data_IF_134699195521
#
_entry.id   IF_134699195521
#
_cell.length_a   1.000
_cell.length_b   1.000
_cell.length_c   1.000
_cell.angle_alpha   90.00
_cell.angle_beta   90.00
_cell.angle_gamma   90.00
#
_symmetry.space_group_name_H-M   'P 1'
#
loop_
_entity.id
_entity.type
_entity.pdbx_description
1 polymer ?
#
# COMPACT_ATOMS: atom_id res chain seq x y z
N UNK A 1 -19.27 2.63 20.62
CA UNK A 1 -18.39 0.96 21.33
C UNK A 1 -17.22 1.62 22.47
N UNK A 2 -17.01 1.04 23.56
CA UNK A 2 -16.00 1.03 24.38
C UNK A 2 -14.72 0.75 23.75
N UNK A 3 -13.60 1.70 24.05
CA UNK A 3 -12.38 1.16 24.00
C UNK A 3 -12.19 -0.33 24.03
N UNK A 4 -11.15 -1.03 23.37
CA UNK A 4 -10.87 -2.12 23.66
C UNK A 4 -9.51 -2.21 24.74
N UNK A 5 -8.94 -3.04 25.22
CA UNK A 5 -8.21 -3.01 26.24
C UNK A 5 -6.99 -2.57 25.70
N UNK A 6 -6.51 -3.22 24.64
CA UNK A 6 -5.56 -2.50 23.83
C UNK A 6 -5.20 -0.93 23.89
N UNK A 7 -6.53 -0.20 23.12
CA UNK A 7 -6.71 0.75 22.58
C UNK A 7 -7.01 1.76 24.44
N UNK A 8 -7.49 0.81 25.60
CA UNK A 8 -7.51 2.21 26.80
C UNK A 8 -6.19 1.89 27.20
N UNK A 9 -5.15 1.02 27.21
CA UNK A 9 -4.03 0.95 27.19
C UNK A 9 -3.13 2.85 26.50
N UNK A 10 -3.35 2.69 25.80
CA UNK A 10 -2.43 4.10 24.82
C UNK A 10 -3.26 4.82 25.58
N UNK A 11 -4.76 4.97 25.52
CA UNK A 11 -5.67 6.01 26.03
C UNK A 11 -5.21 6.78 27.10
N UNK A 12 -4.81 5.74 27.85
CA UNK A 12 -4.66 6.10 29.68
C UNK A 12 -3.28 6.78 29.47
N UNK A 13 -2.66 6.48 28.62
CA UNK A 13 -0.88 6.83 28.47
C UNK A 13 -1.15 8.34 28.27
N UNK A 14 -0.14 9.55 29.49
CA UNK A 14 0.27 10.76 29.27
C UNK A 14 1.42 11.16 28.73
N UNK A 15 2.11 10.42 28.37
CA UNK A 15 3.65 10.87 27.49
C UNK A 15 3.58 12.34 26.68
N UNK A 16 4.23 12.49 26.95
CA UNK A 16 4.02 14.02 25.65
C UNK A 16 3.75 13.69 23.95
N UNK A 17 4.81 12.44 23.38
CA UNK A 17 4.73 11.94 22.48
C UNK A 17 4.33 10.42 22.27
N UNK A 18 3.73 9.44 21.46
CA UNK A 18 3.04 8.56 21.46
C UNK A 18 3.39 7.90 20.48
N UNK A 19 3.63 6.71 20.05
CA UNK A 19 3.58 6.44 18.77
C UNK A 19 2.72 4.74 18.94
N UNK A 20 2.14 4.85 18.16
CA UNK A 20 0.98 3.46 17.76
C UNK A 20 1.45 3.10 16.24
N UNK A 21 2.20 1.79 16.64
CA UNK A 21 2.14 0.51 15.51
C UNK A 21 1.32 -0.19 15.43
N UNK A 22 0.00 -0.44 14.64
CA UNK A 22 -0.20 -1.47 14.75
C UNK A 22 -0.59 -2.33 12.99
N UNK A 23 -1.43 -3.34 13.11
CA UNK A 23 -2.18 -3.73 11.98
C UNK A 23 -3.14 -3.19 12.13
N UNK A 24 -3.56 -3.55 10.83
CA UNK A 24 -4.80 -3.09 9.91
C UNK A 24 -6.08 -3.18 10.65
N UNK A 25 -6.99 -2.11 10.84
CA UNK A 25 -8.12 -2.98 10.55
C UNK A 25 -8.10 -3.03 12.58
N UNK A 26 -7.20 -2.45 13.61
CA UNK A 26 -6.82 -2.34 14.82
C UNK A 26 -8.13 -1.30 15.66
N UNK A 27 -8.47 -0.39 14.74
CA UNK A 27 -9.10 0.69 15.31
C UNK A 27 -8.59 2.13 15.28
N UNK A 28 -7.62 2.12 15.15
CA UNK A 28 -6.41 3.83 14.98
C UNK A 28 -7.82 4.78 14.65
N UNK A 29 -8.71 4.86 13.82
CA UNK A 29 -9.66 6.24 13.68
C UNK A 29 -10.34 6.22 14.81
N UNK A 30 -11.03 5.49 15.37
CA UNK A 30 -11.21 5.53 16.86
C UNK A 30 -10.85 5.62 18.02
N UNK A 31 -9.67 4.89 17.83
CA UNK A 31 -8.89 5.78 19.24
C UNK A 31 -8.63 7.03 18.65
N UNK A 32 -8.25 7.50 17.65
CA UNK A 32 -7.59 9.04 17.09
C UNK A 32 -9.13 9.83 17.64
N UNK A 33 -10.43 9.51 17.70
CA UNK A 33 -11.23 10.10 17.55
C UNK A 33 -11.50 10.41 19.41
N UNK A 34 -11.62 10.00 20.07
CA UNK A 34 -11.59 9.73 21.65
C UNK A 34 -10.51 10.53 21.79
N UNK A 35 -9.28 10.09 21.86
CA UNK A 35 -8.01 11.09 22.03
C UNK A 35 -8.31 12.75 21.72
N UNK A 36 -8.68 13.11 20.40
CA UNK A 36 -8.92 14.35 20.08
C UNK A 36 -10.42 14.79 21.10
N UNK A 37 -11.32 14.17 21.09
CA UNK A 37 -12.05 14.12 22.06
C UNK A 37 -11.86 14.50 23.71
N UNK A 38 -10.69 13.71 24.17
CA UNK A 38 -9.69 14.22 25.26
C UNK A 38 -9.11 15.13 25.31
N UNK A 39 -8.73 15.70 24.65
CA UNK A 39 -8.11 17.31 24.46
C UNK A 39 -9.21 18.05 24.53
N UNK A 40 -9.88 18.08 23.60
CA UNK A 40 -10.41 19.10 23.29
C UNK A 40 -11.83 19.75 24.13
N UNK A 41 -11.87 18.85 25.23
CA UNK A 41 -12.88 18.88 26.29
C UNK A 41 -12.40 19.93 27.27
N UNK A 42 -11.48 20.06 27.23
CA UNK A 42 -10.68 21.75 27.84
C UNK A 42 -11.11 22.50 27.03
N UNK A 43 -11.28 23.93 27.72
CA UNK A 43 -11.42 25.07 27.43
C UNK A 43 -10.51 26.04 26.14
N UNK A 44 -10.56 26.49 25.13
CA UNK A 44 -9.40 26.58 24.17
C UNK A 44 -8.49 25.89 24.12
N UNK A 45 -8.59 24.84 23.66
CA UNK A 45 -7.89 23.72 23.00
C UNK A 45 -8.04 24.19 21.30
N UNK A 46 -6.32 24.01 20.96
CA UNK A 46 -6.45 24.12 19.33
C UNK A 46 -5.57 22.30 19.18
N UNK A 47 -6.33 21.78 18.61
CA UNK A 47 -6.21 20.60 18.45
C UNK A 47 -6.65 19.82 16.52
N UNK A 48 -5.08 19.18 16.36
CA UNK A 48 -4.96 19.05 14.94
C UNK A 48 -5.35 17.18 14.81
N UNK A 49 -6.00 16.87 13.89
CA UNK A 49 -5.71 15.45 12.94
C UNK A 49 -5.29 15.96 11.19
N UNK A 50 -3.75 15.16 11.42
CA UNK A 50 -3.05 15.28 10.28
C UNK A 50 -3.23 13.90 9.48
N UNK A 51 -3.39 13.75 8.32
CA UNK A 51 -3.37 12.75 7.48
C UNK A 51 -2.11 12.87 6.30
N UNK A 52 -2.04 12.08 5.72
CA UNK A 52 -0.72 12.17 4.39
C UNK A 52 -1.79 13.07 2.98
N UNK A 53 -2.97 12.58 3.12
CA UNK A 53 -4.22 13.19 1.59
C UNK A 53 -5.24 14.15 2.53
N UNK A 54 -5.53 15.03 1.64
CA UNK A 54 -6.77 15.63 2.30
C UNK A 54 -8.03 14.91 2.18
N UNK A 55 -7.95 14.08 1.28
CA UNK A 55 -8.89 12.96 1.13
C UNK A 55 -9.06 12.32 1.90
N UNK A 56 -8.12 11.65 2.83
CA UNK A 56 -8.08 10.44 4.34
C UNK A 56 -8.54 11.82 5.17
N UNK A 57 -8.32 12.68 5.01
CA UNK A 57 -8.73 13.63 6.34
C UNK A 57 -10.86 13.56 6.37
N UNK A 58 -11.23 14.03 4.78
CA UNK A 58 -12.15 14.25 4.67
C UNK A 58 -12.87 13.27 5.20
N UNK A 59 -12.51 11.93 4.28
CA UNK A 59 -13.36 10.92 3.87
C UNK A 59 -13.60 9.63 5.12
N UNK A 60 -12.56 9.65 5.99
CA UNK A 60 -12.26 8.95 7.07
C UNK A 60 -12.80 9.10 8.34
N UNK A 61 -12.31 10.35 8.82
CA UNK A 61 -12.23 11.27 10.09
C UNK A 61 -13.03 12.23 10.24
N UNK A 62 -13.63 13.15 9.34
CA UNK A 62 -14.09 14.17 9.59
C UNK A 62 -15.53 14.02 9.85
N UNK A 63 -16.17 12.92 9.45
CA UNK A 63 -17.66 12.99 9.41
C UNK A 63 -18.26 11.84 10.66
N UNK A 64 -17.24 11.08 10.97
CA UNK A 64 -17.00 10.34 12.40
C UNK A 64 -17.19 10.61 13.43
N UNK A 65 -15.73 12.01 13.04
CA UNK A 65 -15.69 13.12 14.57
C UNK A 65 -16.67 13.93 14.47
N UNK A 66 -17.93 14.11 13.42
CA UNK A 66 -18.42 15.67 13.65
C UNK A 66 -19.62 14.69 14.11
N UNK A 67 -20.17 13.49 13.86
CA UNK A 67 -20.97 13.07 14.79
C UNK A 67 -20.85 12.65 16.27
N UNK A 68 -19.35 11.94 15.74
CA UNK A 68 -19.30 12.73 18.01
C UNK A 68 -19.52 13.47 18.14
N UNK A 69 -19.08 14.80 18.04
CA UNK A 69 -19.16 15.58 19.02
C UNK A 69 -21.02 16.40 18.84
N UNK A 70 -21.66 16.37 17.84
CA UNK A 70 -22.58 16.28 17.75
C UNK A 70 -23.38 15.39 18.96
N UNK A 71 -23.49 14.48 18.74
CA UNK A 71 -23.96 13.13 19.99
C UNK A 71 -23.54 13.57 20.70
N UNK A 72 -22.44 14.44 21.75
CA UNK A 72 -22.30 14.90 22.93
C UNK A 72 -22.62 16.35 23.13
N UNK A 73 -23.18 16.88 22.24
CA UNK A 73 -24.02 18.27 22.06
C UNK A 73 -22.53 19.64 22.68
N UNK A 74 -21.22 18.89 22.47
CA UNK A 74 -20.45 19.82 22.03
C UNK A 74 -20.00 20.54 21.52
N UNK A 75 -20.75 20.45 20.17
CA UNK A 75 -20.79 21.79 18.91
C UNK A 75 -21.24 22.70 19.09
N UNK A 76 -20.18 24.05 18.41
CA UNK A 76 -20.90 25.35 18.24
C UNK A 76 -20.94 25.58 16.82
N UNK A 77 -20.25 25.33 15.76
CA UNK A 77 -19.82 25.53 14.35
C UNK A 77 -18.92 24.28 13.95
N UNK A 78 -19.44 24.17 12.14
CA UNK A 78 -18.67 23.62 11.68
C UNK A 78 -18.18 24.68 10.18
N UNK A 79 -17.05 24.45 9.77
CA UNK A 79 -16.79 25.12 8.51
C UNK A 79 -16.02 23.91 7.92
N UNK A 80 -17.06 23.17 6.62
CA UNK A 80 -16.64 21.98 5.60
C UNK A 80 -15.82 22.80 5.16
N UNK A 81 -15.49 23.81 4.10
CA UNK A 81 -14.44 23.55 3.34
C UNK A 81 -13.22 23.87 3.97
N UNK A 82 -12.75 24.29 5.08
CA UNK A 82 -11.90 23.90 5.87
C UNK A 82 -11.73 22.94 7.25
N UNK A 83 -12.47 21.85 7.03
CA UNK A 83 -12.35 20.61 8.14
C UNK A 83 -12.42 21.46 9.59
N UNK A 84 -13.07 22.45 9.85
CA UNK A 84 -12.84 22.77 11.22
C UNK A 84 -14.27 22.78 11.86
N UNK A 85 -14.06 22.02 13.05
CA UNK A 85 -15.14 22.34 13.94
C UNK A 85 -14.76 23.12 15.56
N UNK A 86 -15.80 23.92 15.61
CA UNK A 86 -15.59 24.59 16.50
C UNK A 86 -16.05 24.60 18.06
N UNK A 87 -15.70 23.97 19.27
CA UNK A 87 -16.65 23.59 19.88
C UNK A 87 -17.43 24.52 20.98
N UNK A 88 -18.64 24.25 22.00
CA UNK A 88 -18.86 25.40 22.83
C UNK A 88 -17.99 26.27 23.58
N UNK A 89 -16.94 25.40 24.16
CA UNK A 89 -16.18 25.80 24.89
C UNK A 89 -15.07 26.49 24.31
N UNK A 90 -15.33 27.22 22.73
CA UNK A 90 -14.19 27.28 22.25
C UNK A 90 -12.68 27.13 22.17
N UNK A 91 -13.21 25.35 22.13
CA UNK A 91 -12.06 24.70 21.28
C UNK A 91 -11.95 24.49 19.89
N UNK A 92 -11.06 24.56 19.39
CA UNK A 92 -11.06 24.17 17.97
C UNK A 92 -10.20 22.65 17.35
N UNK A 93 -10.74 22.16 16.57
CA UNK A 93 -11.03 21.20 15.94
C UNK A 93 -10.45 21.46 14.63
N UNK A 94 -9.13 21.06 13.94
CA UNK A 94 -8.89 20.96 12.41
C UNK A 94 -8.16 19.93 11.74
N UNK A 95 -8.69 19.30 10.48
CA UNK A 95 -8.19 18.45 10.01
C UNK A 95 -7.57 18.93 8.53
N UNK A 96 -6.08 18.78 9.01
CA UNK A 96 -5.16 19.23 7.80
C UNK A 96 -4.33 17.82 6.83
N UNK A 97 -3.94 18.47 5.61
CA UNK A 97 -3.34 17.11 4.95
C UNK A 97 -1.84 18.03 4.90
N UNK A 98 -0.70 16.77 5.08
CA UNK A 98 0.69 16.74 4.83
C UNK A 98 0.86 16.58 3.48
N UNK A 99 0.05 16.63 2.67
CA UNK A 99 0.48 16.46 1.22
C UNK A 99 1.34 18.22 0.71
N UNK A 100 0.91 19.33 1.41
CA UNK A 100 1.95 20.50 1.24
C UNK A 100 2.03 20.60 2.87
N UNK A 101 3.28 20.00 3.69
CA UNK A 101 3.35 20.17 4.53
C UNK A 101 3.76 21.65 5.10
N UNK A 102 4.28 22.42 4.30
CA UNK A 102 4.83 23.87 4.34
C UNK A 102 3.24 25.03 4.47
N UNK A 103 2.22 24.12 4.17
CA UNK A 103 0.88 25.39 4.45
C UNK A 103 0.60 24.64 5.94
N UNK A 104 1.39 24.11 6.98
CA UNK A 104 1.09 23.67 8.34
C UNK A 104 1.43 24.65 8.91
N UNK A 105 2.43 25.45 8.60
CA UNK A 105 3.09 26.96 9.58
C UNK A 105 2.33 27.38 10.10
N UNK A 106 3.05 28.11 11.50
CA UNK A 106 2.84 29.09 12.10
C UNK A 106 1.01 28.84 12.98
N UNK A 107 1.32 28.41 13.51
CA UNK A 107 -0.33 27.73 14.41
C UNK A 107 0.63 27.32 15.94
N UNK A 108 0.22 28.02 16.95
CA UNK A 108 0.36 26.64 18.06
C UNK A 108 -0.58 25.60 18.30
N UNK A 109 -0.11 24.98 18.78
CA UNK A 109 -1.45 23.63 19.08
C UNK A 109 -1.21 22.90 20.61
N UNK A 110 -2.45 22.64 21.55
CA UNK A 110 -2.15 22.00 22.59
C UNK A 110 -2.20 20.29 22.08
N UNK A 111 -2.40 19.82 20.97
CA UNK A 111 -2.37 18.36 20.68
C UNK A 111 -2.62 18.06 19.11
N UNK A 112 -2.13 17.11 18.69
CA UNK A 112 -1.58 16.63 17.62
C UNK A 112 -1.93 14.71 17.49
N UNK A 113 -2.57 14.69 16.36
CA UNK A 113 -2.57 13.38 15.71
C UNK A 113 -2.15 13.07 14.57
N UNK A 114 -1.41 12.49 14.22
CA UNK A 114 -0.85 11.85 12.75
C UNK A 114 -0.94 10.63 12.44
N UNK A 115 -1.92 10.81 11.40
CA UNK A 115 -2.58 9.48 11.25
C UNK A 115 -1.43 8.89 10.07
N UNK A 116 -1.66 7.47 9.76
CA UNK A 116 -0.59 6.66 8.95
C UNK A 116 0.53 7.69 8.32
N UNK A 117 1.18 8.32 9.26
CA UNK A 117 2.61 8.76 9.81
C UNK A 117 3.91 8.38 8.73
N UNK A 118 3.42 7.15 9.05
CA UNK A 118 4.51 6.32 7.97
C UNK A 118 4.07 6.56 6.41
N UNK A 119 3.32 6.55 5.87
CA UNK A 119 3.43 7.12 4.46
C UNK A 119 3.64 8.93 4.62
N UNK A 120 3.49 9.42 5.25
CA UNK A 120 3.62 10.97 5.08
C UNK A 120 5.09 11.77 4.97
N UNK A 121 5.39 12.41 4.15
CA UNK A 121 7.10 12.97 4.16
C UNK A 121 7.86 13.56 5.46
N UNK A 122 8.51 12.40 6.20
CA UNK A 122 8.77 12.70 7.59
C UNK A 122 9.74 14.50 7.57
N UNK A 123 9.87 15.46 7.29
CA UNK A 123 9.91 16.85 6.77
C UNK A 123 8.98 17.51 7.31
N UNK A 124 7.64 16.96 7.01
CA UNK A 124 6.37 17.84 8.10
C UNK A 124 6.34 17.28 9.72
N UNK A 125 6.95 16.39 9.94
CA UNK A 125 7.46 16.31 11.28
C UNK A 125 8.60 17.02 11.81
N UNK A 126 9.79 17.08 11.43
CA UNK A 126 10.58 17.46 11.88
C UNK A 126 10.96 19.46 11.99
N UNK A 127 10.26 19.90 10.29
CA UNK A 127 10.39 20.83 10.08
C UNK A 127 9.23 21.86 10.55
N UNK A 128 7.99 21.21 10.48
CA UNK A 128 6.62 21.93 10.37
C UNK A 128 5.94 21.80 11.51
N UNK A 129 5.67 20.26 12.21
CA UNK A 129 4.58 19.94 13.04
C UNK A 129 5.34 20.15 14.13
N UNK A 130 6.83 19.43 14.65
CA UNK A 130 7.10 19.58 16.27
C UNK A 130 7.48 21.04 16.03
N UNK A 131 7.77 21.79 15.94
CA UNK A 131 7.62 23.86 16.47
C UNK A 131 6.47 23.86 16.63
N UNK A 132 5.23 23.22 16.35
CA UNK A 132 3.82 24.15 16.50
C UNK A 132 3.54 23.62 17.96
N UNK A 133 3.97 22.84 18.65
CA UNK A 133 4.16 21.95 19.85
C UNK A 133 4.95 22.40 20.68
N UNK A 134 5.73 23.23 20.67
CA UNK A 134 6.79 23.67 21.21
C UNK A 134 6.16 25.87 21.81
N UNK A 135 5.21 26.01 22.39
CA UNK A 135 4.92 26.99 22.65
C UNK A 135 5.38 27.03 24.24
N UNK A 136 5.98 28.49 24.93
CA UNK A 136 6.47 28.93 26.03
C UNK A 136 5.74 28.52 27.15
N UNK A 137 4.20 28.29 26.91
CA UNK A 137 3.13 28.75 27.73
C UNK A 137 2.60 27.77 28.00
N UNK A 138 2.85 26.26 27.30
CA UNK A 138 2.36 25.05 27.08
C UNK A 138 3.19 24.07 26.08
N UNK A 139 3.57 23.64 26.63
CA UNK A 139 3.90 22.28 26.00
C UNK A 139 2.86 21.40 25.48
N UNK A 140 2.73 21.22 24.12
CA UNK A 140 1.43 20.41 23.12
C UNK A 140 2.57 19.10 23.22
N UNK A 141 1.36 18.10 22.81
CA UNK A 141 1.42 16.64 22.92
C UNK A 141 0.89 16.35 21.52
N UNK A 142 1.58 15.07 21.42
CA UNK A 142 1.63 14.26 19.64
C UNK A 142 1.10 12.66 19.64
N UNK A 143 0.28 12.29 19.16
CA UNK A 143 -0.24 11.14 18.85
C UNK A 143 0.20 10.51 17.35
N UNK A 144 1.25 9.22 17.13
CA UNK A 144 1.24 9.15 16.13
C UNK A 144 0.80 7.81 15.69
N UNK A 145 -0.10 7.42 14.38
CA UNK A 145 -0.50 6.28 14.24
C UNK A 145 -0.15 5.99 12.79
N UNK A 146 0.22 4.40 12.98
CA UNK A 146 0.41 3.52 11.65
C UNK A 146 0.53 2.57 11.26
N UNK A 147 0.81 2.20 10.71
CA UNK A 147 1.21 0.69 9.97
C UNK A 147 2.66 0.52 9.68
N UNK A 148 3.87 -0.33 10.38
CA UNK A 148 4.98 -0.32 9.78
C UNK A 148 5.11 -0.41 8.50
N UNK A 149 6.35 0.26 7.85
CA UNK A 149 6.42 0.16 6.42
C UNK A 149 8.46 0.09 6.23
N UNK A 150 8.58 -1.16 7.28
CA UNK A 150 10.45 -1.32 7.11
C UNK A 150 11.18 -0.35 8.14
N UNK A 151 12.11 -1.31 8.24
CA UNK A 151 12.89 -0.42 8.95
C UNK A 151 13.90 0.73 8.92
N UNK A 152 13.75 0.95 7.36
CA UNK A 152 14.26 1.99 6.51
C UNK A 152 13.45 2.75 6.62
N UNK A 153 12.15 3.06 7.35
CA UNK A 153 11.18 4.00 7.09
C UNK A 153 11.55 5.04 8.26
N UNK A 154 11.19 6.10 8.54
CA UNK A 154 10.98 7.10 9.35
C UNK A 154 10.26 6.65 10.28
N UNK A 155 8.86 5.93 10.44
CA UNK A 155 8.28 5.51 11.50
C UNK A 155 9.03 4.27 12.66
N UNK A 156 9.87 3.83 11.52
CA UNK A 156 10.68 3.32 13.02
C UNK A 156 11.92 3.91 13.69
N UNK A 157 12.22 4.98 13.03
CA UNK A 157 13.47 6.06 13.94
C UNK A 157 12.29 6.37 14.66
N UNK A 158 10.97 6.88 14.93
CA UNK A 158 10.31 7.41 15.95
C UNK A 158 10.07 6.02 16.99
N UNK A 159 9.67 5.09 16.35
CA UNK A 159 9.14 3.65 17.45
C UNK A 159 10.30 3.63 18.19
N UNK A 160 11.27 3.78 17.65
CA UNK A 160 12.69 3.78 19.38
C UNK A 160 13.44 5.19 19.73
N UNK A 161 12.66 5.75 19.47
CA UNK A 161 12.41 7.26 20.13
C UNK A 161 12.66 7.22 21.70
N UNK A 162 11.89 6.28 22.50
CA UNK A 162 11.80 6.11 23.16
C UNK A 162 12.89 5.33 24.32
N UNK A 163 13.63 4.24 23.29
CA UNK A 163 14.97 3.91 24.14
C UNK A 163 15.49 5.27 24.54
N UNK A 164 15.75 6.33 23.78
CA UNK A 164 16.79 7.76 24.31
C UNK A 164 16.04 8.85 24.95
N UNK A 165 14.39 8.70 25.25
CA UNK A 165 14.18 9.89 25.41
C UNK A 165 12.65 9.64 25.66
N UNK A 166 12.36 10.09 27.43
CA UNK A 166 11.43 9.36 28.59
C UNK A 166 10.28 10.23 27.92
N UNK A 167 10.51 11.09 27.46
CA UNK A 167 9.04 12.10 26.64
C UNK A 167 8.55 11.21 25.70
N UNK A 168 9.12 10.28 25.39
CA UNK A 168 8.53 9.49 23.94
C UNK A 168 8.12 8.26 24.81
N UNK A 169 7.09 7.41 24.32
CA UNK A 169 6.49 6.01 24.28
C UNK A 169 5.64 5.52 23.10
N UNK A 170 6.21 4.00 22.73
CA UNK A 170 5.90 3.39 21.85
C UNK A 170 5.14 2.50 22.23
N UNK A 171 3.58 1.58 21.06
CA UNK A 171 3.25 0.67 21.55
C UNK A 171 3.10 -0.06 20.14
N UNK A 172 2.77 -1.65 20.54
CA UNK A 172 2.84 -1.79 18.95
C UNK A 172 2.09 -3.42 19.69
N UNK A 173 0.68 -3.23 18.20
CA UNK A 173 -0.12 -4.26 18.70
C UNK A 173 -0.68 -4.85 17.01
N UNK A 174 -1.18 -6.12 17.31
CA UNK A 174 -1.07 -6.63 15.45
C UNK A 174 -2.90 -6.62 15.67
N UNK A 175 -3.47 -6.83 14.65
CA UNK A 175 -4.58 -6.63 14.16
C UNK A 175 -5.63 -6.90 15.32
N UNK A 176 -5.49 -8.60 15.66
CA UNK A 176 -6.22 -9.45 16.84
C UNK A 176 -6.39 -8.73 18.39
N UNK A 177 -5.27 -7.51 18.51
CA UNK A 177 -5.65 -6.80 19.68
C UNK A 177 -6.51 -5.67 19.85
N UNK A 178 -6.75 -5.43 18.41
CA UNK A 178 -7.95 -4.13 18.28
C UNK A 178 -9.25 -4.81 18.71
N UNK A 179 -9.36 -5.86 18.38
CA UNK A 179 -11.30 -6.51 18.79
C UNK A 179 -12.02 -6.29 17.60
N UNK A 180 -11.58 -5.91 16.66
CA UNK A 180 -12.25 -5.62 15.45
C UNK A 180 -12.06 -6.51 14.65
N UNK A 181 -11.43 -7.42 14.52
CA UNK A 181 -11.78 -8.20 13.67
C UNK A 181 -11.47 -9.82 13.86
N UNK A 182 -12.30 -10.92 13.35
CA UNK A 182 -11.98 -12.13 13.83
C UNK A 182 -11.20 -13.17 13.48
N UNK A 183 -10.78 -14.09 14.10
CA UNK A 183 -9.46 -14.82 13.39
C UNK A 183 -9.66 -15.84 12.09
N UNK A 184 -11.13 -16.03 12.24
CA UNK A 184 -11.22 -16.51 10.39
C UNK A 184 -10.67 -15.25 9.47
N UNK A 185 -11.04 -14.21 9.58
CA UNK A 185 -10.53 -13.35 8.45
C UNK A 185 -8.88 -13.43 8.38
N UNK A 186 -8.38 -13.05 9.48
CA UNK A 186 -6.85 -13.29 9.83
C UNK A 186 -6.24 -14.56 9.20
N UNK A 187 -6.70 -15.58 9.16
CA UNK A 187 -6.71 -17.05 8.07
C UNK A 187 -6.90 -17.15 6.93
N UNK A 188 -7.99 -16.21 6.24
CA UNK A 188 -8.27 -15.90 5.50
C UNK A 188 -7.02 -15.04 4.38
N UNK A 189 -6.81 -14.01 5.19
CA UNK A 189 -5.32 -13.24 5.28
C UNK A 189 -3.97 -13.74 5.02
N UNK A 190 -3.51 -15.06 5.57
CA UNK A 190 -2.65 -15.56 5.24
C UNK A 190 -2.51 -16.21 3.86
N UNK A 191 -4.05 -16.66 3.40
CA UNK A 191 -4.18 -17.46 2.17
C UNK A 191 -3.86 -16.20 0.87
N UNK A 192 -4.17 -15.08 1.65
CA UNK A 192 -4.29 -14.04 0.19
C UNK A 192 -3.03 -13.43 0.34
N UNK A 193 -2.10 -13.20 1.24
CA UNK A 193 -1.19 -12.41 1.04
C UNK A 193 0.82 -13.26 1.14
N UNK A 194 2.10 -12.73 0.92
CA UNK A 194 2.72 -13.38 1.05
C UNK A 194 3.16 -13.14 2.80
N UNK A 195 4.21 -14.01 3.34
CA UNK A 195 4.23 -13.90 4.68
C UNK A 195 4.73 -12.51 5.26
N UNK A 196 5.60 -11.84 4.63
CA UNK A 196 6.21 -10.70 4.30
C UNK A 196 4.71 -9.54 4.63
N UNK A 197 4.31 -9.59 3.73
CA UNK A 197 3.40 -8.25 3.58
C UNK A 197 2.30 -8.74 4.82
N UNK A 198 1.89 -10.55 5.33
CA UNK A 198 1.05 -10.45 5.91
C UNK A 198 1.65 -9.88 7.34
N UNK A 199 2.91 -10.51 7.72
CA UNK A 199 3.75 -9.86 9.00
C UNK A 199 3.37 -8.24 9.21
N UNK A 200 4.02 -7.62 8.09
CA UNK A 200 3.60 -5.80 8.11
C UNK A 200 2.30 -5.45 8.46
N UNK A 201 1.29 -5.85 7.49
CA UNK A 201 0.05 -5.46 7.90
C UNK A 201 -0.90 -5.89 8.61
N UNK A 202 -0.67 -7.67 9.61
CA UNK A 202 -1.60 -7.70 10.62
C UNK A 202 -0.86 -8.02 11.75
N UNK A 203 0.57 -8.08 12.06
CA UNK A 203 1.09 -8.52 12.47
C UNK A 203 1.88 -7.19 13.46
N UNK A 204 1.47 -6.25 12.65
CA UNK A 204 2.12 -4.54 12.96
C UNK A 204 3.97 -5.56 12.91
N UNK A 205 4.89 -5.96 12.27
CA UNK A 205 6.24 -6.06 12.79
C UNK A 205 6.95 -5.37 11.20
N UNK A 206 7.34 -4.58 12.10
CA UNK A 206 9.19 -4.12 11.08
C UNK A 206 9.66 -5.37 10.32
N UNK A 207 9.77 -4.85 8.59
CA UNK A 207 10.36 -6.06 7.89
C UNK A 207 11.42 -5.28 7.47
N UNK A 208 12.63 -5.67 7.06
CA UNK A 208 13.81 -6.05 6.52
C UNK A 208 13.19 -5.72 4.39
N UNK A 209 13.62 -4.35 4.18
CA UNK A 209 13.18 -4.47 2.41
C UNK A 209 14.99 -4.22 1.67
N UNK A 210 15.69 -5.43 2.45
CA UNK A 210 17.01 -5.38 1.87
C UNK A 210 17.13 -6.79 0.97
N UNK A 211 17.98 -7.07 -0.21
CA UNK A 211 18.04 -8.09 -0.82
C UNK A 211 17.47 -8.13 -1.80
N UNK A 212 16.87 -9.60 -2.15
CA UNK A 212 16.13 -10.01 -3.23
C UNK A 212 14.32 -9.53 -3.02
N UNK A 213 14.24 -9.12 -3.95
CA UNK A 213 12.81 -8.71 -4.08
C UNK A 213 11.46 -9.64 -4.22
N UNK A 214 12.27 -10.46 -4.54
CA UNK A 214 11.15 -11.87 -4.83
C UNK A 214 11.32 -13.01 -4.01
N UNK A 215 11.87 -13.14 -2.85
CA UNK A 215 12.54 -13.67 -1.36
C UNK A 215 11.82 -15.15 -1.64
N UNK A 216 10.30 -14.86 -2.24
CA UNK A 216 9.81 -16.43 -2.01
C UNK A 216 10.17 -16.96 -3.46
N UNK A 217 10.87 -16.74 -4.00
CA UNK A 217 11.14 -17.57 -5.03
C UNK A 217 11.96 -18.74 -4.18
N UNK A 218 11.80 -19.57 -4.81
CA UNK A 218 12.53 -21.37 -4.43
C UNK A 218 13.17 -21.86 -5.73
N UNK A 219 13.95 -21.79 -6.53
CA UNK A 219 14.53 -22.70 -7.57
C UNK A 219 13.59 -24.34 -7.58
N UNK A 220 13.97 -24.64 -6.84
CA UNK A 220 13.80 -26.22 -6.60
C UNK A 220 12.03 -26.80 -6.41
N UNK A 221 11.24 -25.72 -5.85
CA UNK A 221 9.93 -25.92 -5.35
C UNK A 221 9.04 -24.61 -6.81
N UNK A 222 9.82 -23.66 -6.99
CA UNK A 222 8.83 -22.67 -8.50
C UNK A 222 9.19 -23.42 -9.69
N UNK A 223 10.74 -23.92 -10.11
CA UNK A 223 11.04 -24.06 -11.34
C UNK A 223 10.63 -25.81 -11.57
N UNK A 224 9.89 -25.97 -12.97
CA UNK A 224 9.87 -27.23 -13.69
C UNK A 224 10.54 -27.64 -14.67
N UNK A 225 10.56 -28.63 -15.13
CA UNK A 225 11.65 -29.28 -16.65
C UNK A 225 10.58 -28.53 -17.56
N UNK A 226 9.83 -29.22 -17.81
CA UNK A 226 8.91 -28.50 -19.12
C UNK A 226 6.94 -28.40 -17.80
N UNK A 227 6.90 -27.83 -19.43
CA UNK A 227 5.46 -27.67 -19.40
C UNK A 227 5.00 -27.58 -20.28
N UNK A 228 4.13 -28.59 -20.67
CA UNK A 228 3.17 -28.08 -21.91
C UNK A 228 1.37 -27.44 -21.66
N UNK A 229 1.33 -26.46 -22.54
CA UNK A 229 -0.12 -25.69 -22.19
C UNK A 229 -1.35 -26.57 -22.60
N UNK A 230 -2.07 -27.27 -21.85
CA UNK A 230 -3.72 -27.56 -22.43
C UNK A 230 -4.69 -26.87 -22.68
N UNK A 231 -4.74 -25.87 -22.51
CA UNK A 231 -5.73 -24.87 -22.67
C UNK A 231 -5.34 -24.35 -24.20
N UNK A 232 -7.06 -24.04 -24.88
CA UNK A 232 -6.72 -22.83 -26.05
C UNK A 232 -6.55 -21.61 -25.65
N UNK A 233 -6.78 -21.09 -24.49
CA UNK A 233 -6.60 -19.33 -23.95
C UNK A 233 -5.01 -19.05 -23.11
N UNK A 234 -4.21 -18.57 -23.67
CA UNK A 234 -3.15 -17.75 -23.45
C UNK A 234 -2.95 -17.13 -22.33
N UNK A 235 -2.50 -16.67 -21.53
CA UNK A 235 -2.36 -15.70 -20.97
C UNK A 235 -0.93 -14.76 -20.69
N UNK A 236 -0.49 -13.43 -21.61
CA UNK A 236 0.58 -13.16 -21.57
C UNK A 236 0.55 -11.58 -21.04
N UNK A 237 1.30 -11.67 -19.87
CA UNK A 237 2.26 -10.14 -19.62
C UNK A 237 3.08 -9.49 -20.48
N UNK A 238 2.44 -8.51 -20.62
CA UNK A 238 3.83 -7.95 -21.68
C UNK A 238 4.13 -5.85 -20.84
N UNK A 239 5.46 -6.16 -20.66
CA UNK A 239 6.14 -4.75 -20.47
C UNK A 239 6.65 -4.20 -22.06
N UNK A 240 6.25 -3.00 -22.17
CA UNK A 240 6.27 -2.72 -23.99
C UNK A 240 7.71 -1.34 -23.29
N UNK A 241 8.51 -1.69 -22.99
CA UNK A 241 10.02 -1.55 -23.28
C UNK A 241 10.47 -1.05 -24.49
N UNK A 242 11.15 -0.43 -25.22
CA UNK A 242 11.90 -0.38 -26.55
C UNK A 242 13.08 -1.52 -26.14
N UNK A 243 13.91 -1.43 -24.97
CA UNK A 243 14.80 -2.34 -24.80
C UNK A 243 15.13 -2.81 -23.31
N UNK A 244 14.57 -3.87 -23.51
CA UNK A 244 14.27 -5.11 -24.30
C UNK A 244 12.31 -4.98 -24.21
N UNK A 245 11.89 -5.21 -25.08
CA UNK A 245 10.17 -5.10 -25.15
C UNK A 245 10.17 -6.82 -24.13
N UNK A 246 9.72 -7.05 -23.47
CA UNK A 246 9.27 -8.19 -22.79
C UNK A 246 8.07 -8.89 -22.52
N UNK A 247 7.86 -10.11 -22.78
CA UNK A 247 6.44 -10.58 -22.66
C UNK A 247 6.81 -11.99 -22.05
N UNK A 248 5.58 -12.37 -21.26
CA UNK A 248 5.53 -13.82 -20.58
C UNK A 248 4.14 -14.51 -20.86
N UNK A 249 4.40 -15.80 -21.15
CA UNK A 249 3.55 -16.17 -21.77
C UNK A 249 3.06 -17.75 -20.98
N UNK A 250 1.80 -17.54 -20.65
CA UNK A 250 0.99 -18.30 -19.32
C UNK A 250 0.19 -19.21 -19.46
N UNK A 251 0.06 -20.18 -18.88
CA UNK A 251 -1.69 -20.53 -18.72
C UNK A 251 -1.99 -20.90 -17.47
N UNK A 252 -3.84 -20.37 -17.43
CA UNK A 252 -4.19 -20.21 -15.96
C UNK A 252 -4.71 -21.68 -15.39
N UNK A 253 -4.21 -22.35 -14.45
CA UNK A 253 -4.90 -23.87 -13.99
C UNK A 253 -5.44 -23.75 -12.78
N UNK A 254 -6.59 -23.53 -12.31
CA UNK A 254 -7.44 -22.93 -11.26
C UNK A 254 -6.57 -21.84 -10.46
N UNK A 255 -6.30 -22.16 -9.34
CA UNK A 255 -5.34 -21.17 -8.94
C UNK A 255 -3.70 -20.70 -9.08
N UNK A 256 -3.66 -21.74 -9.89
CA UNK A 256 -1.85 -22.33 -10.38
C UNK A 256 -1.83 -21.26 -11.38
N UNK A 257 -0.79 -20.48 -11.99
CA UNK A 257 -0.14 -20.29 -12.82
C UNK A 257 1.29 -20.44 -13.61
N UNK A 258 1.17 -21.09 -14.95
CA UNK A 258 1.96 -21.61 -15.09
C UNK A 258 2.89 -20.61 -16.56
N UNK A 259 4.11 -20.32 -16.18
CA UNK A 259 4.51 -19.74 -16.88
C UNK A 259 5.41 -21.01 -18.22
N UNK A 260 5.00 -20.56 -19.20
CA UNK A 260 5.97 -21.71 -19.49
C UNK A 260 6.64 -21.42 -21.17
N UNK A 261 6.08 -20.13 -21.62
CA UNK A 261 7.43 -19.28 -22.58
C UNK A 261 7.59 -17.95 -22.30
N UNK A 262 8.64 -17.61 -23.04
CA UNK A 262 9.00 -15.84 -22.77
C UNK A 262 9.40 -15.30 -23.73
N UNK A 263 9.30 -14.45 -24.44
CA UNK A 263 9.59 -13.19 -25.83
C UNK A 263 10.31 -12.15 -24.99
N UNK A 264 11.46 -11.73 -25.66
CA UNK A 264 12.63 -10.81 -25.61
C UNK A 264 13.32 -10.08 -26.71
N UNK A 265 12.63 -8.49 -26.93
CA UNK A 265 12.87 -8.42 -28.56
C UNK A 265 13.96 -6.44 -27.83
N UNK A 266 14.76 -6.82 -28.66
CA UNK A 266 15.64 -5.25 -28.19
C UNK A 266 15.42 -4.66 -29.30
N UNK A 267 15.55 -3.23 -29.12
CA UNK A 267 14.83 -2.39 -30.23
C UNK A 267 13.55 -2.42 -30.92
N UNK A 268 12.70 -2.80 -30.13
CA UNK A 268 11.36 -3.40 -30.53
C UNK A 268 10.29 -2.43 -30.32
N UNK A 269 9.30 -2.54 -31.03
CA UNK A 269 8.23 -1.93 -31.51
C UNK A 269 6.93 -2.61 -30.93
N UNK A 270 5.60 -2.06 -30.49
CA UNK A 270 4.60 -3.25 -30.72
C UNK A 270 4.03 -4.18 -31.20
N UNK A 271 4.09 -3.29 -32.95
CA UNK A 271 3.97 -3.96 -34.14
C UNK A 271 4.19 -5.88 -34.14
N UNK A 272 6.15 -5.24 -33.93
CA UNK A 272 7.04 -6.60 -33.84
C UNK A 272 6.91 -7.63 -32.96
N UNK A 273 6.45 -7.42 -31.43
CA UNK A 273 5.94 -8.56 -30.04
C UNK A 273 4.77 -8.67 -30.54
N UNK A 274 3.91 -8.52 -31.58
CA UNK A 274 2.43 -8.59 -31.52
C UNK A 274 2.86 -9.98 -33.05
N UNK A 275 3.55 -9.55 -34.35
CA UNK A 275 3.50 -10.38 -34.97
C UNK A 275 4.42 -11.49 -34.52
N UNK A 276 5.27 -11.49 -33.70
CA UNK A 276 6.07 -12.35 -33.17
C UNK A 276 5.00 -13.09 -31.81
N UNK A 277 4.24 -12.90 -31.46
CA UNK A 277 2.86 -13.73 -30.24
C UNK A 277 2.21 -14.42 -31.34
N UNK A 278 1.80 -14.08 -32.83
CA UNK A 278 0.71 -14.48 -33.72
C UNK A 278 1.73 -15.44 -34.55
N UNK A 279 2.94 -15.65 -34.71
CA UNK A 279 3.65 -16.27 -35.56
C UNK A 279 3.52 -17.69 -34.57
N UNK A 280 4.31 -17.20 -33.39
CA UNK A 280 4.07 -18.67 -31.83
C UNK A 280 2.68 -19.18 -31.73
N UNK A 281 1.57 -18.80 -31.77
CA UNK A 281 0.84 -18.54 -30.93
C UNK A 281 -0.71 -18.30 -31.82
N UNK A 282 -1.04 -18.40 -33.46
CA UNK A 282 -2.36 -17.99 -34.20
C UNK A 282 -3.16 -19.02 -33.96
N UNK A 283 -3.50 -20.09 -33.48
CA UNK A 283 -4.52 -20.76 -33.13
C UNK A 283 -5.27 -20.57 -31.99
N UNK A 284 -4.57 -19.60 -30.64
CA UNK A 284 -4.67 -19.94 -29.54
C UNK A 284 -5.81 -18.66 -29.27
N UNK A 285 -6.15 -18.52 -28.40
CA UNK A 285 -6.87 -17.24 -27.28
C UNK A 285 -6.08 -16.12 -26.40
N UNK A 286 -5.77 -15.40 -26.88
CA UNK A 286 -5.07 -14.82 -26.22
C UNK A 286 -5.27 -13.18 -25.81
N UNK A 287 -5.56 -13.70 -24.09
CA UNK A 287 -5.66 -12.69 -23.47
C UNK A 287 -4.27 -12.06 -23.29
N UNK A 288 -4.28 -10.52 -22.97
CA UNK A 288 -2.89 -9.71 -23.14
C UNK A 288 -2.85 -8.99 -21.91
N UNK A 289 -1.95 -8.82 -21.54
CA UNK A 289 -2.33 -8.12 -19.80
C UNK A 289 -0.77 -6.98 -20.13
N UNK A 290 -1.27 -5.81 -20.55
CA UNK A 290 0.03 -4.75 -20.87
C UNK A 290 0.23 -3.78 -19.48
N UNK A 291 1.59 -3.26 -19.73
CA UNK A 291 1.64 -2.36 -18.61
C UNK A 291 0.45 -0.73 -19.16
N UNK A 292 -0.01 -0.59 -18.12
CA UNK A 292 -1.10 0.56 -18.37
C UNK A 292 -0.86 2.16 -19.22
N UNK A 293 0.50 2.73 -19.00
CA UNK A 293 0.95 3.58 -19.58
C UNK A 293 0.63 3.55 -21.52
N UNK A 294 0.20 1.85 -21.87
CA UNK A 294 -0.01 2.02 -23.07
C UNK A 294 -1.45 2.76 -23.48
N UNK A 295 -1.89 3.24 -22.74
CA UNK A 295 -3.16 4.11 -23.23
C UNK A 295 -2.65 5.35 -23.54
N UNK A 296 -1.45 5.69 -23.70
CA UNK A 296 -0.92 6.95 -24.12
C UNK A 296 -0.58 7.34 -25.17
N UNK A 297 -0.95 7.92 -25.79
CA UNK A 297 -1.01 8.78 -27.29
C UNK A 297 0.71 8.56 -27.20
N UNK A 298 1.27 8.01 -28.57
CA UNK A 298 2.96 8.02 -29.12
C UNK A 298 2.85 9.05 -30.56
N UNK A 299 3.26 10.43 -30.41
CA UNK A 299 3.33 11.23 -31.78
C UNK A 299 4.43 10.36 -33.03
N UNK A 300 5.54 10.17 -32.24
CA UNK A 300 5.69 9.22 -33.41
C UNK A 300 4.99 7.86 -33.75
N UNK A 301 4.08 7.44 -33.61
CA UNK A 301 3.04 6.11 -34.66
C UNK A 301 1.84 6.90 -35.11
N UNK A 302 1.99 7.97 -35.31
CA UNK A 302 0.62 8.90 -36.37
C UNK A 302 -0.45 8.93 -34.81
N UNK A 303 -0.46 9.35 -33.87
CA UNK A 303 -1.89 9.00 -33.03
C UNK A 303 -2.04 7.79 -32.53
N UNK A 304 -1.59 6.75 -32.96
CA UNK A 304 -1.73 5.34 -32.54
C UNK A 304 -1.33 5.10 -30.99
N UNK A 305 -2.11 4.41 -30.24
CA UNK A 305 -1.58 3.80 -28.67
C UNK A 305 -1.11 2.63 -29.41
N UNK A 306 -0.21 1.82 -28.37
CA UNK A 306 0.32 0.52 -28.06
C UNK A 306 -1.09 -0.23 -27.93
N UNK A 307 -1.91 0.25 -27.09
CA UNK A 307 -3.20 -0.48 -26.97
C UNK A 307 -3.88 -0.89 -27.77
N UNK A 308 -3.92 0.35 -28.65
CA UNK A 308 -5.09 0.22 -30.06
C UNK A 308 -4.30 -0.88 -31.02
N UNK A 309 -2.97 -0.92 -31.16
CA UNK A 309 -2.43 -2.38 -31.72
C UNK A 309 -2.77 -3.07 -31.51
N UNK A 310 -2.37 -3.63 -29.94
CA UNK A 310 -2.80 -4.87 -29.55
C UNK A 310 -4.04 -5.45 -29.64
N UNK A 311 -5.35 -4.20 -29.87
CA UNK A 311 -6.27 -4.63 -30.29
C UNK A 311 -6.64 -5.02 -31.61
N UNK A 312 -6.21 -4.02 -32.06
CA UNK A 312 -6.58 -3.86 -33.75
C UNK A 312 -5.81 -5.65 -34.11
N UNK A 313 -4.61 -6.04 -33.54
CA UNK A 313 -4.11 -7.59 -33.66
C UNK A 313 -5.13 -8.40 -33.09
N UNK A 314 -6.51 -8.24 -32.47
CA UNK A 314 -7.33 -9.58 -32.37
C UNK A 314 -7.20 -10.18 -31.20
N UNK A 315 -6.13 -9.34 -30.30
CA UNK A 315 -5.89 -9.70 -28.57
C UNK A 315 -7.24 -9.21 -27.65
N UNK A 316 -7.11 -10.00 -26.96
CA UNK A 316 -8.50 -9.87 -25.56
C UNK A 316 -7.51 -8.85 -25.10
N UNK A 317 -6.97 -7.67 -25.26
CA UNK A 317 -6.38 -6.79 -24.34
C UNK A 317 -7.08 -6.63 -22.65
N UNK A 318 -6.55 -6.63 -21.75
CA UNK A 318 -7.03 -6.90 -20.75
C UNK A 318 -6.26 -5.72 -19.03
N UNK A 319 -6.06 -4.05 -18.84
CA UNK A 319 -5.88 -3.22 -18.64
C UNK A 319 -6.33 -2.67 -17.59
N UNK A 320 -5.61 -2.53 -16.59
CA UNK A 320 -6.25 -1.36 -14.95
C UNK A 320 -6.18 0.24 -15.82
N UNK A 321 -7.20 0.50 -15.26
CA UNK A 321 -7.56 2.36 -15.32
C UNK A 321 -6.08 3.04 -15.22
N UNK A 322 -5.64 2.31 -14.20
CA UNK A 322 -4.59 3.26 -13.53
C UNK A 322 -3.31 2.49 -13.44
N UNK A 323 -2.30 2.63 -12.61
CA UNK A 323 -1.25 1.91 -12.57
C UNK A 323 -1.44 1.34 -10.96
N UNK A 324 -1.34 -0.21 -10.90
CA UNK A 324 -1.43 -0.80 -9.29
C UNK A 324 0.37 0.19 -8.99
N UNK A 325 0.00 0.45 -7.68
CA UNK A 325 1.73 0.55 -6.99
C UNK A 325 2.50 -0.61 -7.26
N UNK A 326 3.69 -0.12 -7.64
CA UNK A 326 4.88 -1.52 -7.96
C UNK A 326 5.00 -2.27 -6.42
N UNK A 327 4.76 -1.85 -5.38
CA UNK A 327 4.70 -2.59 -4.21
C UNK A 327 3.62 -3.50 -4.29
N UNK A 328 2.22 -3.14 -4.79
CA UNK A 328 1.33 -4.27 -5.20
C UNK A 328 1.36 -5.56 -5.75
N UNK A 329 2.49 -4.94 -7.11
CA UNK A 329 2.70 -5.57 -8.16
C UNK A 329 3.71 -6.95 -7.61
N UNK A 330 4.82 -6.42 -6.96
CA UNK A 330 5.77 -7.03 -5.86
C UNK A 330 5.39 -8.16 -5.27
N UNK A 331 4.59 -8.05 -4.31
CA UNK A 331 3.62 -8.43 -3.00
C UNK A 331 2.46 -9.79 -3.95
N UNK A 332 1.98 -9.35 -5.08
CA UNK A 332 1.09 -10.36 -5.59
C UNK A 332 1.75 -11.33 -6.18
N UNK A 333 2.73 -10.67 -6.92
CA UNK A 333 4.46 -12.61 -7.52
C UNK A 333 4.63 -12.98 -6.10
N UNK A 334 5.10 -12.14 -4.88
CA UNK A 334 5.50 -12.98 -3.91
C UNK A 334 4.91 -13.63 -3.48
N UNK A 335 3.01 -13.55 -3.08
CA UNK A 335 2.04 -14.04 -2.85
C UNK A 335 1.67 -15.51 -3.67
N UNK A 336 2.08 -15.60 -5.26
CA UNK A 336 2.03 -16.57 -5.94
C UNK A 336 3.26 -17.45 -5.52
N UNK A 337 4.14 -16.94 -5.96
CA UNK A 337 5.51 -17.62 -5.77
C UNK A 337 5.37 -18.57 -4.08
N UNK A 338 5.15 -17.95 -2.97
CA UNK A 338 4.14 -18.63 -1.31
C UNK A 338 3.97 -17.60 -1.04
N UNK A 339 2.52 -18.02 -0.65
CA UNK A 339 1.95 -17.23 0.33
C UNK A 339 1.79 -17.52 2.15
N UNK A 340 1.90 -16.57 2.99
CA UNK A 340 1.63 -16.95 4.42
C UNK A 340 1.76 -18.11 4.90
N UNK A 341 0.86 -19.46 4.13
CA UNK A 341 0.44 -20.87 4.36
C UNK A 341 1.67 -21.80 4.01
N UNK A 342 2.39 -21.07 2.96
CA UNK A 342 3.39 -22.14 2.66
C UNK A 342 3.07 -22.55 1.21
N UNK A 343 2.09 -22.24 0.63
CA UNK A 343 1.33 -22.39 -0.62
C UNK A 343 1.96 -22.19 -1.70
N UNK A 344 2.13 -22.87 -3.18
CA UNK A 344 2.80 -21.98 -3.99
C UNK A 344 1.95 -22.15 -5.10
N UNK A 345 1.59 -21.17 -5.97
CA UNK A 345 0.63 -21.16 -7.12
C UNK A 345 1.55 -21.05 -8.48
N UNK A 346 2.43 -19.68 -8.42
CA UNK A 346 3.50 -19.96 -9.70
C UNK A 346 4.55 -20.55 -10.26
N UNK A 347 4.14 -21.54 -11.17
CA UNK A 347 5.33 -22.51 -11.32
C UNK A 347 5.95 -22.17 -12.94
N UNK A 348 7.74 -22.09 -13.19
CA UNK A 348 8.40 -21.61 -14.43
C UNK A 348 8.56 -22.75 -15.02
N UNK A 349 8.66 -22.45 -16.58
CA UNK A 349 9.12 -24.01 -16.89
C UNK A 349 10.61 -23.62 -17.30
N UNK A 350 11.55 -24.07 -17.18
CA UNK A 350 12.86 -24.26 -17.17
C UNK A 350 13.94 -23.81 -18.36
N UNK A 351 13.09 -23.64 -19.34
CA UNK A 351 13.03 -23.08 -20.37
C UNK A 351 12.76 -21.21 -20.37
N UNK A 352 12.07 -20.71 -19.57
CA UNK A 352 12.22 -19.25 -19.37
C UNK A 352 13.00 -18.85 -18.22
N UNK A 353 14.05 -18.84 -19.10
CA UNK A 353 15.20 -18.43 -18.39
C UNK A 353 15.45 -16.73 -17.99
N UNK A 354 14.78 -15.78 -18.81
CA UNK A 354 15.06 -14.36 -18.87
C UNK A 354 13.94 -14.39 -17.25
N UNK A 355 12.87 -14.61 -17.07
CA UNK A 355 11.88 -14.60 -16.07
C UNK A 355 12.53 -15.08 -14.90
N UNK A 356 13.24 -16.57 -15.00
CA UNK A 356 14.11 -17.18 -13.30
C UNK A 356 14.81 -16.36 -13.16
N UNK A 357 15.89 -15.51 -14.24
CA UNK A 357 17.17 -14.71 -13.88
C UNK A 357 16.62 -13.62 -13.11
N UNK A 358 15.40 -12.85 -14.19
CA UNK A 358 15.26 -11.47 -13.54
C UNK A 358 14.57 -11.66 -12.13
N UNK A 359 13.72 -12.90 -11.77
CA UNK A 359 13.12 -12.95 -10.52
C UNK A 359 14.39 -13.16 -9.41
N UNK A 360 15.42 -14.09 -9.97
CA UNK A 360 16.57 -14.46 -8.49
C UNK A 360 17.44 -13.10 -8.41
N UNK A 361 17.37 -12.05 -9.22
CA UNK A 361 18.23 -11.54 -9.41
C UNK A 361 18.26 -9.88 -9.34
N UNK A 362 16.96 -10.13 -8.98
CA UNK A 362 15.93 -8.00 -8.88
C UNK A 362 16.41 -8.01 -7.43
N UNK A 363 16.63 -7.03 -6.99
CA UNK A 363 17.09 -6.46 -5.84
C UNK A 363 16.32 -4.51 -5.33
N UNK A 364 16.31 -4.33 -4.26
CA UNK A 364 15.63 -3.28 -3.80
C UNK A 364 17.14 -2.04 -4.16
N UNK A 365 16.94 -1.01 -4.85
CA UNK A 365 17.63 0.00 -4.55
C UNK A 365 18.07 0.46 -2.95
N UNK A 366 19.52 0.59 -2.76
CA UNK A 366 19.71 1.00 -1.16
C UNK A 366 19.32 1.89 -0.57
N UNK A 367 19.02 1.42 0.90
CA UNK A 367 18.22 2.61 1.50
C UNK A 367 16.41 2.53 0.94
N UNK A 368 16.05 2.07 -0.04
CA UNK A 368 14.63 2.26 -0.55
C UNK A 368 14.06 0.93 -0.50
N UNK A 369 12.96 1.16 -0.42
CA UNK A 369 11.49 -0.24 -0.98
C UNK A 369 11.64 -0.06 -2.41
N UNK A 370 12.39 0.34 -3.19
CA UNK A 370 11.58 0.54 -4.81
C UNK A 370 12.64 -0.75 -5.48
N UNK A 371 12.14 -1.36 -6.62
CA UNK A 371 13.61 -1.86 -7.50
C UNK A 371 14.26 -1.11 -8.31
N UNK A 372 15.66 -1.55 -7.84
CA UNK A 372 16.82 -1.59 -8.54
C UNK A 372 16.63 -1.77 -9.84
N UNK A 373 16.75 -0.61 -11.28
CA UNK A 373 16.86 -0.68 -12.27
C UNK A 373 18.19 -0.88 -13.50
N UNK A 374 18.84 -0.74 -12.72
CA UNK A 374 20.31 -0.57 -12.85
C UNK A 374 20.66 -1.56 -14.22
N UNK A 375 19.88 -2.95 -14.03
CA UNK A 375 20.71 -4.20 -14.19
C UNK A 375 19.47 -4.78 -15.40
N UNK A 376 18.40 -4.23 -15.74
CA UNK A 376 17.39 -4.41 -16.72
C UNK A 376 16.56 -5.86 -16.08
N UNK A 377 16.84 -6.59 -15.19
CA UNK A 377 15.95 -7.19 -14.31
C UNK A 377 14.36 -7.05 -14.13
N UNK A 378 13.84 -5.75 -14.19
CA UNK A 378 12.94 -5.10 -13.56
C UNK A 378 11.77 -5.32 -14.95
N UNK A 379 12.20 -5.46 -16.24
CA UNK A 379 11.22 -5.81 -17.68
C UNK A 379 10.35 -6.62 -17.61
N UNK A 380 11.08 -8.55 -17.53
CA UNK A 380 10.19 -9.54 -17.27
C UNK A 380 9.33 -9.81 -16.09
N UNK A 381 10.26 -9.20 -14.86
CA UNK A 381 9.21 -8.82 -13.98
C UNK A 381 8.22 -7.91 -13.55
N UNK A 382 8.37 -6.95 -14.61
CA UNK A 382 7.08 -6.26 -14.33
C UNK A 382 6.24 -6.51 -15.32
N UNK A 383 6.38 -7.49 -16.47
CA UNK A 383 5.38 -8.13 -17.47
C UNK A 383 4.59 -9.34 -16.60
N UNK A 384 5.37 -9.95 -15.84
CA UNK A 384 4.97 -11.07 -14.75
C UNK A 384 3.83 -10.44 -13.74
N UNK A 385 4.11 -9.12 -13.29
CA UNK A 385 3.98 -8.41 -12.74
C UNK A 385 2.42 -8.06 -12.85
N UNK A 386 2.20 -7.41 -14.11
CA UNK A 386 1.09 -6.75 -14.79
C UNK A 386 -0.12 -8.14 -14.82
N UNK A 387 0.53 -8.95 -15.19
CA UNK A 387 -1.02 -10.08 -15.79
C UNK A 387 -0.57 -10.80 -14.16
N UNK A 388 -0.14 -10.84 -13.22
CA UNK A 388 -0.43 -11.83 -11.87
C UNK A 388 -1.28 -10.38 -11.44
N UNK A 389 -0.94 -9.21 -10.86
CA UNK A 389 -1.84 -8.52 -10.36
C UNK A 389 -3.35 -8.20 -11.12
N UNK A 390 -3.25 -8.15 -11.86
CA UNK A 390 -4.44 -8.00 -12.91
C UNK A 390 -5.03 -9.34 -12.51
N UNK A 391 -5.26 -10.87 -12.51
CA UNK A 391 -5.63 -11.83 -12.41
C UNK A 391 -6.32 -11.88 -10.69
N UNK A 392 -4.79 -11.69 -10.01
CA UNK A 392 -4.55 -11.88 -8.39
C UNK A 392 -4.46 -10.70 -8.37
N UNK A 393 -5.29 -9.84 -8.13
CA UNK A 393 -4.87 -8.61 -7.38
C UNK A 393 -4.79 -8.59 -5.90
N UNK A 394 -3.88 -8.42 -5.18
CA UNK A 394 -3.99 -8.38 -3.43
C UNK A 394 -5.17 -7.49 -3.25
N UNK A 395 -6.37 -8.09 -2.66
CA UNK A 395 -7.76 -7.49 -2.19
C UNK A 395 -7.38 -7.55 -0.64
N UNK A 396 -6.68 -6.01 -0.87
CA UNK A 396 -7.32 -5.22 0.50
C UNK A 396 -8.82 -5.64 0.40
N UNK A 397 -9.49 -6.06 1.34
CA UNK A 397 -11.12 -6.35 1.29
C UNK A 397 -11.73 -4.89 2.22
N UNK A 398 -11.54 -4.16 1.20
CA UNK A 398 -12.32 -2.50 1.34
C UNK A 398 -13.54 -2.57 0.84
N UNK A 399 -14.36 -3.42 1.47
CA UNK A 399 -16.20 -2.99 1.67
C UNK A 399 -16.03 -2.20 2.81
N UNK A 400 -15.94 -0.81 2.41
CA UNK A 400 -16.40 0.14 3.92
C UNK A 400 -17.10 -0.80 4.38
N UNK A 401 -17.53 -1.33 5.61
CA UNK A 401 -18.57 -0.96 6.75
C UNK A 401 -19.37 0.42 6.12
N UNK A 402 -20.65 0.00 6.08
CA UNK A 402 -21.42 1.41 6.16
C UNK A 402 -21.86 1.46 7.59
N UNK A 403 -20.99 2.94 7.93
CA UNK A 403 -21.11 2.90 9.78
C UNK A 403 -22.20 2.55 10.15
N UNK A 404 -21.68 1.81 11.01
CA UNK A 404 -22.55 1.14 12.18
C UNK A 404 -23.65 2.26 12.56
N UNK A 405 -24.82 2.76 12.34
CA UNK A 405 -25.47 4.03 12.72
C UNK A 405 -25.47 3.77 14.13
N UNK A 406 -25.21 4.27 14.95
CA UNK A 406 -25.03 4.56 16.57
C UNK A 406 -26.37 4.88 16.99
N UNK A 407 -27.44 3.45 17.33
CA UNK A 407 -28.17 3.40 18.15
C UNK A 407 -27.77 4.49 19.48
#
# INVERSE_FOLDING_TARGET
>A
MPLSKAQKEVFKDDTRNRVLITGRRWGKTYLAINEVAKFSRYPKRRVWYVSCTYRMCKDIFFEPLLEAMIKNKWLSKVTYSALTLTLKNKSIIQLRSADNFNSLRGVGLDFLVVDEFSDCDPRSWYEVLRPTLSDKSKEGSALFLGTPRGYGNWSYDLFTQQERNSNWKSFQFTTLDGGQVSPNEIEQAKNDLDERTFRQEYMASFEEFSGSIYYNFNRKENVIDTYTPTSNAIHIGLDQNIDPMSAVISEVKGENLYVYDEIVIYGSNTDEVVEEIKNRYSEKHIFIYPDPASKQRKTSAGGRTDLSILKNAGFNVRVRNAHPLVRDRINAVNTKLKNAKGVRTLFIANNCKNVIKSIERQIYKEGTSLPDKTNNYDHMNDALGYLIEFLYPIRTHFKPSPPKRFS
#
